data_IF_782164562002
#
_entry.id   IF_782164562002
#
_cell.length_a   1.000
_cell.length_b   1.000
_cell.length_c   1.000
_cell.angle_alpha   90.00
_cell.angle_beta   90.00
_cell.angle_gamma   90.00
#
_symmetry.space_group_name_H-M   'P 1'
#
loop_
_entity.id
_entity.type
_entity.pdbx_description
1 polymer ?
#
# COMPACT_ATOMS: atom_id res chain seq x y z
N UNK A 1 76.74 17.09 -44.29
CA UNK A 1 76.31 16.27 -43.11
C UNK A 1 75.89 17.28 -42.21
N UNK A 2 74.63 17.03 -42.24
CA UNK A 2 73.14 17.26 -41.07
C UNK A 2 73.87 17.82 -39.39
N UNK A 3 73.09 18.72 -39.11
CA UNK A 3 73.32 19.21 -37.61
C UNK A 3 71.88 18.87 -37.41
N UNK A 4 71.62 17.59 -36.21
CA UNK A 4 70.57 16.76 -36.06
C UNK A 4 70.16 17.65 -34.59
N UNK A 5 69.53 19.26 -34.49
CA UNK A 5 68.86 19.56 -33.14
C UNK A 5 68.09 18.50 -32.62
N UNK A 6 68.01 18.15 -31.79
CA UNK A 6 67.09 17.44 -30.85
C UNK A 6 65.82 18.36 -30.33
N UNK A 7 65.20 18.65 -30.38
CA UNK A 7 63.87 19.46 -29.85
C UNK A 7 63.58 18.05 -28.52
N UNK A 8 63.37 18.19 -27.53
CA UNK A 8 62.83 17.58 -26.66
C UNK A 8 61.40 17.97 -26.65
N UNK A 9 60.32 17.31 -26.75
CA UNK A 9 59.12 17.22 -26.45
C UNK A 9 58.56 17.94 -25.18
N UNK A 10 57.54 18.84 -24.58
CA UNK A 10 57.02 18.69 -23.85
C UNK A 10 56.64 18.24 -22.57
N UNK A 11 57.49 17.66 -21.47
CA UNK A 11 56.84 16.56 -20.86
C UNK A 11 56.37 17.06 -20.01
N UNK A 12 54.69 15.56 -20.13
CA UNK A 12 53.72 15.57 -19.37
C UNK A 12 53.91 15.43 -18.07
N UNK A 13 53.59 16.26 -17.82
CA UNK A 13 53.76 16.64 -16.08
C UNK A 13 52.80 15.25 -15.30
N UNK A 14 53.36 14.58 -14.93
CA UNK A 14 52.91 13.14 -14.09
C UNK A 14 51.88 13.88 -13.25
N UNK A 15 50.62 13.82 -12.95
CA UNK A 15 49.85 13.91 -12.35
C UNK A 15 50.18 13.84 -11.29
N UNK A 16 50.68 14.69 -10.12
CA UNK A 16 51.56 14.77 -8.83
C UNK A 16 50.16 14.40 -7.80
N UNK A 17 50.11 13.40 -7.42
CA UNK A 17 49.38 12.42 -6.27
C UNK A 17 49.79 13.34 -4.72
N UNK A 18 49.05 13.98 -4.58
CA UNK A 18 49.48 14.46 -3.22
C UNK A 18 48.71 13.51 -2.33
N UNK A 19 49.23 13.23 -1.42
CA UNK A 19 48.65 11.72 -0.12
C UNK A 19 48.09 12.52 0.57
N UNK A 20 47.92 13.69 1.35
CA UNK A 20 47.12 14.59 2.10
C UNK A 20 45.69 14.68 1.02
N UNK A 21 45.85 15.10 -0.21
CA UNK A 21 44.33 14.79 -0.75
C UNK A 21 44.19 13.42 -0.78
N UNK A 22 44.68 12.78 -0.65
CA UNK A 22 44.42 10.97 -0.79
C UNK A 22 43.45 10.94 0.33
N UNK A 23 44.29 10.93 1.48
CA UNK A 23 44.23 10.71 2.66
C UNK A 23 42.46 11.43 3.24
N UNK A 24 42.88 12.66 2.57
CA UNK A 24 41.42 13.17 3.24
C UNK A 24 39.89 12.94 2.41
N UNK A 25 40.50 12.43 1.21
CA UNK A 25 39.20 11.96 0.48
C UNK A 25 38.99 10.72 0.88
N UNK A 26 39.96 9.68 1.21
CA UNK A 26 39.44 8.53 1.84
C UNK A 26 38.84 8.49 3.10
N UNK A 27 39.40 9.84 4.21
CA UNK A 27 38.31 9.87 5.10
C UNK A 27 37.06 10.76 5.30
N UNK A 28 36.75 11.27 3.73
CA UNK A 28 35.43 12.11 3.10
C UNK A 28 34.68 10.65 2.91
N UNK A 29 35.08 9.68 2.46
CA UNK A 29 34.13 8.54 1.54
C UNK A 29 33.94 7.70 2.92
N UNK A 30 34.68 7.40 3.97
CA UNK A 30 34.50 6.99 5.09
C UNK A 30 33.11 7.56 5.85
N UNK A 31 33.44 9.08 5.79
CA UNK A 31 32.30 9.72 6.50
C UNK A 31 30.79 9.30 5.99
N UNK A 32 31.56 9.62 4.45
CA UNK A 32 29.68 9.50 3.66
C UNK A 32 29.34 8.50 3.67
N UNK A 33 30.08 7.40 3.97
CA UNK A 33 29.82 5.68 4.16
C UNK A 33 28.95 5.47 5.09
N UNK A 34 29.38 6.30 6.48
CA UNK A 34 28.66 6.00 7.65
C UNK A 34 27.63 6.67 7.72
N UNK A 35 27.88 8.36 7.49
CA UNK A 35 26.05 8.92 7.26
C UNK A 35 25.30 8.26 6.38
N UNK A 36 25.43 7.71 5.38
CA UNK A 36 24.53 6.81 4.77
C UNK A 36 23.91 5.67 5.48
N UNK A 37 24.93 5.56 6.24
CA UNK A 37 24.22 4.10 6.68
C UNK A 37 23.47 3.92 7.57
N UNK A 38 23.97 5.78 8.71
CA UNK A 38 23.16 5.89 10.16
C UNK A 38 21.64 6.52 8.87
N UNK A 39 21.43 7.36 7.83
CA UNK A 39 20.42 7.43 7.18
C UNK A 39 19.71 6.34 6.96
N UNK A 40 19.87 5.15 6.33
CA UNK A 40 19.35 4.23 6.14
C UNK A 40 18.77 3.42 7.43
N UNK A 41 18.99 3.35 8.36
CA UNK A 41 19.17 2.83 9.72
C UNK A 41 17.81 3.77 10.51
N UNK A 42 18.10 5.11 10.12
CA UNK A 42 16.71 6.51 10.50
C UNK A 42 15.40 5.93 9.78
N UNK A 43 16.06 6.12 8.38
CA UNK A 43 14.38 5.41 7.55
C UNK A 43 13.85 4.21 8.04
N UNK A 44 14.69 3.16 8.00
CA UNK A 44 14.21 1.94 8.25
C UNK A 44 13.40 1.85 9.96
N UNK A 45 14.02 2.67 11.16
CA UNK A 45 13.54 3.20 12.37
C UNK A 45 12.27 3.48 12.16
N UNK A 46 11.93 4.78 11.44
CA UNK A 46 11.04 5.67 10.86
C UNK A 46 9.74 4.76 10.42
N UNK A 47 9.71 4.06 9.34
CA UNK A 47 9.37 2.95 9.02
C UNK A 47 8.77 2.15 9.85
N UNK A 48 9.61 1.30 10.69
CA UNK A 48 8.87 0.38 11.72
C UNK A 48 7.92 1.36 12.49
N UNK A 49 8.13 2.98 13.00
CA UNK A 49 7.70 3.87 14.13
C UNK A 49 6.29 3.77 14.03
N UNK A 50 6.43 4.12 11.99
CA UNK A 50 4.69 4.06 11.79
C UNK A 50 4.18 3.25 11.21
N UNK A 51 4.93 1.66 11.00
CA UNK A 51 4.24 0.76 11.28
C UNK A 51 3.39 0.30 12.23
N UNK A 52 4.42 0.23 13.21
CA UNK A 52 3.83 0.23 15.02
C UNK A 52 2.67 1.05 15.26
N UNK A 53 2.58 2.50 14.87
CA UNK A 53 1.10 3.25 14.92
C UNK A 53 0.00 2.91 14.28
N UNK A 54 0.52 2.36 12.66
CA UNK A 54 -0.75 2.07 12.11
C UNK A 54 -1.06 0.73 12.34
N UNK A 55 -0.70 -0.55 13.51
CA UNK A 55 -0.88 -1.59 13.85
C UNK A 55 -2.02 -0.80 15.30
N UNK A 56 -1.63 -0.47 15.97
CA UNK A 56 -2.40 0.54 17.02
C UNK A 56 -3.35 1.16 16.31
N UNK A 57 -3.78 1.82 15.71
CA UNK A 57 -4.92 2.41 15.13
C UNK A 57 -5.61 1.34 14.86
N UNK A 58 -5.45 0.23 13.39
CA UNK A 58 -6.05 -0.74 13.17
C UNK A 58 -6.59 -1.35 14.27
N UNK A 59 -5.68 -1.60 15.08
CA UNK A 59 -5.81 -2.61 16.13
C UNK A 59 -7.45 -2.08 16.89
N UNK A 60 -7.57 -0.26 17.68
CA UNK A 60 -8.64 0.05 17.79
C UNK A 60 -9.47 -0.45 17.13
N UNK A 61 -9.72 0.24 15.74
CA UNK A 61 -10.87 0.05 14.85
C UNK A 61 -11.44 -1.37 14.66
N UNK A 62 -10.07 -2.87 15.07
CA UNK A 62 -10.88 -3.99 14.71
C UNK A 62 -11.50 -4.29 16.21
N UNK A 63 -11.11 -4.12 17.39
CA UNK A 63 -11.44 -4.01 18.61
C UNK A 63 -13.07 -3.50 18.70
N UNK A 64 -13.09 -2.20 17.99
CA UNK A 64 -14.84 -1.23 17.47
C UNK A 64 -15.31 -2.23 16.74
N UNK A 65 -14.85 -2.80 15.82
CA UNK A 65 -15.28 -3.62 14.60
C UNK A 65 -15.69 -5.09 14.81
N UNK A 66 -16.05 -5.21 15.77
CA UNK A 66 -17.37 -6.27 16.17
C UNK A 66 -17.79 -6.30 14.67
N UNK A 67 -17.71 -6.84 13.82
CA UNK A 67 -18.61 -6.73 12.31
C UNK A 67 -19.62 -7.27 12.45
N UNK A 68 -20.52 -5.84 12.49
CA UNK A 68 -22.38 -6.15 12.69
C UNK A 68 -22.72 -6.79 11.09
N UNK A 69 -23.07 -7.86 11.42
CA UNK A 69 -22.55 -8.70 10.30
C UNK A 69 -24.79 -8.41 9.90
N UNK A 70 -24.72 -7.49 9.08
CA UNK A 70 -26.34 -7.34 8.59
C UNK A 70 -26.27 -8.18 7.54
N UNK A 71 -27.32 -9.64 8.07
CA UNK A 71 -28.01 -10.77 6.73
C UNK A 71 -29.14 -10.16 6.48
N UNK A 72 -28.83 -10.23 4.65
CA UNK A 72 -30.46 -9.83 4.52
C UNK A 72 -31.09 -10.95 3.43
N UNK A 73 -32.41 -11.36 3.71
CA UNK A 73 -33.05 -12.39 3.14
C UNK A 73 -32.15 -13.40 1.84
N UNK A 74 -31.76 -12.56 1.27
CA UNK A 74 -31.14 -13.00 -0.35
C UNK A 74 -30.11 -13.44 0.38
N UNK A 75 -29.48 -14.08 1.47
CA UNK A 75 -27.90 -14.12 1.65
C UNK A 75 -27.06 -14.83 0.56
N UNK A 76 -25.53 -14.14 0.49
CA UNK A 76 -24.65 -14.88 0.17
C UNK A 76 -23.95 -14.97 1.34
N UNK A 77 -24.08 -16.56 1.71
CA UNK A 77 -22.65 -16.64 2.70
C UNK A 77 -21.68 -17.16 2.16
N UNK A 78 -20.63 -16.65 2.92
CA UNK A 78 -18.97 -16.96 2.42
C UNK A 78 -18.17 -16.15 3.37
N UNK A 79 -17.08 -16.37 3.19
CA UNK A 79 -15.79 -15.51 4.05
C UNK A 79 -15.25 -14.41 2.71
N UNK A 80 -15.44 -13.44 3.46
CA UNK A 80 -14.31 -12.37 2.39
C UNK A 80 -12.94 -12.05 3.09
N UNK A 81 -11.88 -12.16 2.55
CA UNK A 81 -10.34 -11.91 2.99
C UNK A 81 -10.02 -10.56 2.51
N UNK A 82 -9.92 -9.81 3.82
CA UNK A 82 -9.32 -7.84 3.67
C UNK A 82 -7.91 -7.84 4.55
N UNK A 83 -7.72 -7.08 3.72
CA UNK A 83 -6.47 -6.32 4.03
C UNK A 83 -6.18 -4.94 4.51
N UNK A 84 -6.19 -4.24 5.53
CA UNK A 84 -6.20 -2.28 5.97
C UNK A 84 -4.53 -1.92 6.42
N UNK A 85 -4.18 -1.09 5.93
CA UNK A 85 -3.00 0.16 6.13
C UNK A 85 -3.41 1.05 5.91
N UNK A 86 -3.05 2.11 6.89
CA UNK A 86 -3.31 3.55 7.37
C UNK A 86 -1.92 4.39 6.82
N UNK A 87 -1.98 4.96 6.28
CA UNK A 87 -1.13 5.86 5.43
C UNK A 87 -0.55 6.96 6.26
N UNK A 88 -0.35 7.20 7.64
CA UNK A 88 0.02 8.94 8.44
C UNK A 88 0.45 9.81 7.37
N UNK A 89 1.52 9.59 6.85
CA UNK A 89 2.10 10.30 5.98
C UNK A 89 1.26 11.26 4.70
N UNK A 90 0.42 10.02 4.48
CA UNK A 90 -0.85 10.45 3.37
C UNK A 90 -2.32 10.68 3.29
N UNK A 91 -2.01 10.64 4.85
CA UNK A 91 -3.77 10.46 5.79
C UNK A 91 -4.85 9.67 4.68
N UNK A 92 -4.15 8.70 4.60
CA UNK A 92 -4.79 7.52 3.66
C UNK A 92 -5.09 5.93 4.58
N UNK A 93 -6.59 5.79 4.54
CA UNK A 93 -7.08 4.28 4.89
C UNK A 93 -7.03 3.71 3.15
N UNK A 94 -5.93 2.67 3.35
CA UNK A 94 -5.83 1.54 2.11
C UNK A 94 -6.76 0.16 2.93
N UNK A 95 -7.50 -0.19 1.90
CA UNK A 95 -8.25 -1.36 1.95
C UNK A 95 -8.42 -2.14 0.76
N UNK A 96 -7.24 -3.01 0.86
CA UNK A 96 -6.82 -4.46 0.05
C UNK A 96 -8.31 -5.85 0.23
N UNK A 97 -9.20 -5.39 -0.47
CA UNK A 97 -10.21 -6.92 -1.49
C UNK A 97 -8.79 -7.81 -2.03
N UNK A 98 -8.84 -8.76 -0.87
CA UNK A 98 -8.16 -9.43 -1.33
C UNK A 98 -8.42 -10.93 -2.16
N UNK A 99 -9.68 -11.55 -2.12
CA UNK A 99 -10.59 -12.57 -2.14
C UNK A 99 -12.07 -12.92 -1.87
N UNK A 100 -12.74 -13.74 -1.88
CA UNK A 100 -13.82 -14.71 -0.94
C UNK A 100 -13.67 -15.96 -1.20
N UNK A 101 -14.03 -16.87 -0.49
CA UNK A 101 -14.44 -18.22 -0.35
C UNK A 101 -15.70 -18.54 0.24
N UNK A 102 -16.22 -19.73 -0.44
CA UNK A 102 -17.39 -20.44 -0.41
C UNK A 102 -18.57 -19.73 -0.56
N UNK A 103 -18.56 -18.45 -1.83
CA UNK A 103 -19.74 -17.64 -1.67
C UNK A 103 -21.00 -18.78 -2.23
N UNK A 104 -21.87 -18.72 -1.34
CA UNK A 104 -23.59 -19.56 -1.69
C UNK A 104 -24.41 -18.57 -1.09
N UNK A 105 -24.97 -18.17 -2.36
CA UNK A 105 -26.27 -17.79 -2.76
C UNK A 105 -27.63 -19.00 -2.23
N UNK A 106 -28.11 -18.68 -1.05
CA UNK A 106 -29.28 -19.42 -0.41
C UNK A 106 -30.47 -20.23 -1.52
N UNK A 107 -30.35 -18.82 -2.61
CA UNK A 107 -31.40 -19.81 -4.02
C UNK A 107 -30.89 -20.45 -4.72
N UNK A 108 -31.18 -21.98 -4.63
CA UNK A 108 -30.96 -23.07 -5.53
C UNK A 108 -31.31 -22.82 -6.58
N UNK A 109 -31.86 -22.00 -7.76
CA UNK A 109 -32.49 -21.89 -8.95
C UNK A 109 -31.29 -21.23 -9.50
N UNK A 110 -30.07 -20.94 -8.72
CA UNK A 110 -29.58 -19.19 -9.23
C UNK A 110 -28.08 -19.64 -9.41
N UNK A 111 -27.67 -20.00 -10.98
CA UNK A 111 -26.41 -20.09 -11.27
C UNK A 111 -25.67 -18.41 -11.13
N UNK A 112 -25.57 -18.02 -10.52
CA UNK A 112 -25.10 -17.05 -9.78
C UNK A 112 -23.38 -16.90 -9.13
N UNK A 113 -22.78 -16.56 -10.43
CA UNK A 113 -21.20 -16.59 -10.33
C UNK A 113 -20.72 -15.59 -10.52
N UNK A 114 -21.36 -14.17 -10.69
CA UNK A 114 -20.16 -12.81 -11.21
C UNK A 114 -20.33 -11.93 -9.85
N UNK A 115 -19.73 -12.30 -8.48
CA UNK A 115 -19.15 -11.74 -7.42
C UNK A 115 -18.80 -10.35 -7.86
N UNK A 116 -19.24 -9.55 -6.46
CA UNK A 116 -18.40 -8.00 -6.79
C UNK A 116 -18.37 -7.73 -5.24
N UNK A 117 -17.47 -7.35 -5.13
CA UNK A 117 -17.71 -6.33 -3.68
C UNK A 117 -17.51 -4.92 -4.08
N UNK A 118 -18.25 -4.27 -2.75
CA UNK A 118 -18.96 -3.05 -2.83
C UNK A 118 -18.32 -2.20 -1.63
N UNK A 119 -17.48 -0.91 -1.38
CA UNK A 119 -16.77 -0.54 0.16
C UNK A 119 -17.61 0.86 0.32
N UNK A 120 -17.79 1.32 1.07
CA UNK A 120 -18.13 2.70 1.19
C UNK A 120 -18.22 2.97 2.69
N UNK A 121 -17.77 4.61 3.25
CA UNK A 121 -17.75 4.98 3.99
C UNK A 121 -19.01 5.63 5.09
N UNK A 122 -19.06 5.78 6.13
CA UNK A 122 -20.11 6.12 6.58
C UNK A 122 -19.75 6.62 8.25
N UNK A 123 -20.27 7.77 8.67
CA UNK A 123 -20.48 8.77 7.46
C UNK A 123 -19.80 9.13 6.28
N UNK A 124 -19.81 9.37 5.08
CA UNK A 124 -18.99 9.83 4.14
C UNK A 124 -18.76 11.29 4.56
N UNK A 125 -17.66 11.64 5.55
CA UNK A 125 -17.53 12.90 5.35
C UNK A 125 -16.43 13.89 4.03
N UNK A 126 -16.02 12.73 3.31
CA UNK A 126 -15.42 13.60 2.13
C UNK A 126 -15.95 13.07 1.15
N UNK A 127 -17.07 12.47 1.08
CA UNK A 127 -17.76 11.84 -0.58
C UNK A 127 -16.99 12.02 -1.25
N UNK A 128 -16.63 10.42 -0.65
CA UNK A 128 -15.46 9.21 -1.55
C UNK A 128 -16.34 8.60 -2.55
N UNK A 129 -17.64 8.04 -2.28
CA UNK A 129 -18.51 7.54 -2.78
C UNK A 129 -18.58 5.69 -2.76
N UNK A 130 -19.10 5.16 -2.81
CA UNK A 130 -19.07 3.54 -3.23
C UNK A 130 -17.78 3.36 -4.21
N UNK A 131 -16.79 2.72 -3.95
CA UNK A 131 -16.25 1.87 -4.38
C UNK A 131 -15.88 0.95 -4.70
N UNK A 132 -16.05 -0.42 -6.05
CA UNK A 132 -16.61 -1.58 -6.27
C UNK A 132 -15.35 -2.24 -6.58
N UNK A 133 -15.06 -3.62 -6.91
CA UNK A 133 -14.08 -4.14 -7.41
C UNK A 133 -14.93 -5.10 -8.81
N UNK A 134 -13.87 -5.03 -9.81
CA UNK A 134 -14.11 -5.73 -10.86
C UNK A 134 -14.93 -6.76 -10.56
N UNK A 135 -15.74 -7.02 -11.14
CA UNK A 135 -17.15 -8.07 -11.64
C UNK A 135 -16.08 -9.84 -11.61
N UNK A 136 -16.15 -10.69 -11.32
CA UNK A 136 -15.30 -12.07 -11.76
C UNK A 136 -16.12 -12.99 -12.34
N UNK A 137 -16.44 -12.96 -13.65
CA UNK A 137 -17.51 -14.23 -14.06
C UNK A 137 -17.21 -15.74 -13.48
N UNK A 138 -18.43 -16.30 -13.58
CA UNK A 138 -18.18 -17.91 -13.04
C UNK A 138 -17.68 -18.22 -12.39
N UNK A 139 -17.78 -17.77 -11.15
CA UNK A 139 -17.06 -17.98 -9.73
C UNK A 139 -17.32 -18.21 -8.81
N UNK A 140 -17.44 -18.95 -7.56
CA UNK A 140 -17.73 -18.55 -5.71
C UNK A 140 -16.47 -18.46 -5.31
N UNK A 141 -15.12 -18.02 -6.04
CA UNK A 141 -13.97 -17.70 -5.03
C UNK A 141 -13.38 -16.67 -5.50
N UNK A 142 -14.26 -15.60 -6.06
CA UNK A 142 -13.31 -14.59 -6.46
C UNK A 142 -11.99 -14.10 -5.83
N UNK A 143 -10.47 -13.68 -6.88
CA UNK A 143 -9.51 -13.56 -6.57
C UNK A 143 -9.26 -11.93 -7.10
N UNK A 144 -9.81 -10.83 -6.21
CA UNK A 144 -9.44 -9.61 -6.80
C UNK A 144 -8.20 -8.81 -6.44
N UNK A 145 -7.38 -8.75 -5.50
CA UNK A 145 -6.23 -8.33 -5.36
C UNK A 145 -6.29 -6.53 -5.33
N UNK A 146 -7.29 -6.03 -5.50
CA UNK A 146 -7.48 -4.99 -5.36
C UNK A 146 -7.56 -3.58 -4.25
N UNK A 147 -6.48 -2.83 -4.76
CA UNK A 147 -6.61 -2.19 -3.61
C UNK A 147 -7.00 -0.81 -3.63
N UNK A 148 -8.15 0.20 -2.51
CA UNK A 148 -8.98 0.98 -2.39
C UNK A 148 -8.27 1.79 -1.34
N UNK A 149 -8.12 3.17 -1.87
CA UNK A 149 -7.71 4.34 -1.18
C UNK A 149 -8.90 5.36 -0.66
N UNK A 150 -9.00 5.65 0.46
CA UNK A 150 -9.81 6.67 1.06
C UNK A 150 -9.05 7.91 2.05
N UNK A 151 -9.35 9.12 1.43
CA UNK A 151 -8.27 9.65 2.22
C UNK A 151 -9.28 10.46 3.32
N UNK A 152 -8.65 10.00 4.56
CA UNK A 152 -9.24 10.30 5.88
C UNK A 152 -7.88 10.87 7.17
N UNK A 153 -8.24 11.57 7.69
CA UNK A 153 -7.66 11.53 9.03
C UNK A 153 -7.52 10.65 10.38
N UNK A 154 -6.41 10.26 10.84
CA UNK A 154 -6.45 9.30 12.07
C UNK A 154 -7.31 10.00 13.00
N UNK A 155 -7.99 10.88 13.10
CA UNK A 155 -8.90 11.01 14.67
C UNK A 155 -10.71 10.73 13.59
N UNK A 156 -10.65 10.37 12.57
CA UNK A 156 -12.28 9.94 11.71
C UNK A 156 -11.92 8.96 11.55
N UNK A 157 -10.94 7.96 11.85
CA UNK A 157 -11.09 6.90 12.09
C UNK A 157 -12.02 6.14 12.81
N UNK A 158 -12.15 6.74 14.03
CA UNK A 158 -12.98 6.32 15.29
C UNK A 158 -14.41 6.99 14.70
N UNK A 159 -14.61 7.45 14.27
CA UNK A 159 -16.20 7.94 14.31
C UNK A 159 -16.68 7.97 12.67
N UNK A 160 -15.88 6.65 11.51
CA UNK A 160 -16.11 6.06 10.62
C UNK A 160 -16.61 5.18 10.96
N UNK A 161 -17.61 4.35 10.48
CA UNK A 161 -17.71 2.73 9.80
C UNK A 161 -17.26 2.98 8.12
N UNK A 162 -16.29 1.36 8.16
CA UNK A 162 -16.27 0.72 6.74
C UNK A 162 -17.67 0.52 6.35
N UNK A 163 -18.87 0.08 5.56
CA UNK A 163 -19.37 -0.84 5.21
C UNK A 163 -18.77 -1.61 3.72
N UNK A 164 -18.97 -2.83 4.16
CA UNK A 164 -18.56 -3.83 3.10
C UNK A 164 -19.71 -4.90 2.94
N UNK A 165 -19.99 -4.77 1.51
CA UNK A 165 -21.22 -5.65 1.07
C UNK A 165 -20.86 -6.54 -0.29
N UNK A 166 -21.04 -7.86 -0.19
CA UNK A 166 -20.63 -8.87 -1.36
C UNK A 166 -21.95 -8.50 -1.99
N UNK A 167 -21.92 -8.42 -3.00
CA UNK A 167 -23.11 -8.76 -4.03
C UNK A 167 -22.89 -9.51 -5.51
N UNK A 168 -23.87 -10.07 -5.89
CA UNK A 168 -23.85 -11.19 -7.52
C UNK A 168 -24.36 -9.38 -8.30
N UNK A 169 -23.22 -10.19 -9.49
CA UNK A 169 -23.83 -9.08 -10.64
C UNK A 169 -25.47 -9.38 -11.55
N UNK A 170 -25.94 -8.52 -11.66
CA UNK A 170 -27.45 -9.37 -12.11
C UNK A 170 -28.35 -9.80 -11.23
N UNK A 171 -28.31 -9.58 -10.21
CA UNK A 171 -29.72 -9.24 -9.04
C UNK A 171 -29.60 -8.38 -8.60
N UNK A 172 -31.02 -7.44 -8.51
CA UNK A 172 -31.26 -5.99 -7.92
C UNK A 172 -30.53 -5.69 -6.73
N UNK A 173 -30.29 -5.04 -6.32
CA UNK A 173 -29.97 -4.73 -5.20
C UNK A 173 -31.30 -3.84 -4.57
N UNK A 174 -32.47 -4.59 -4.31
CA UNK A 174 -33.24 -3.96 -3.41
C UNK A 174 -32.75 -2.85 -2.39
N UNK A 175 -32.30 -1.32 -2.04
CA UNK A 175 -33.11 -0.47 -1.67
C UNK A 175 -31.88 0.65 -2.03
N UNK A 176 -32.72 1.98 -2.23
CA UNK A 176 -32.17 3.34 -2.46
C UNK A 176 -32.37 3.66 -0.81
#
# INVERSE_FOLDING_TARGET
MGASSSQSLPGRNPLQQNPEKIEALAKALDVKAERQKQLAIQETWDRLEQDKRSLQVLKSLFKKLDPTVVRSPTDINGEIELAFKYDFKRQLLLVKVIRCRDLHAQDIRTKASDPYVRLQLYPDLHSHGAKVTKIIVETREPVYNEIFAFKMREKELTDTSLVIQVSMWGYPSERE
#
